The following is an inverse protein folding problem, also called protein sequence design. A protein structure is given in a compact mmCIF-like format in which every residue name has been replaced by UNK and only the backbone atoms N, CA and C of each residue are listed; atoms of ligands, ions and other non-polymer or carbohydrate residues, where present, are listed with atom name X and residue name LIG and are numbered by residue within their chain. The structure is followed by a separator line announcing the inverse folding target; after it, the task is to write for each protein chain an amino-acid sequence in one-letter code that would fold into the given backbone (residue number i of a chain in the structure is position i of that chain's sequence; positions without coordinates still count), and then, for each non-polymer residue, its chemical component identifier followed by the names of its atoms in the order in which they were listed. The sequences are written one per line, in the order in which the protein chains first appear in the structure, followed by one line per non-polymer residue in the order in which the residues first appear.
data_IF_458834258717
#
_entry.id   IF_458834258717
#
_cell.length_a   1.000
_cell.length_b   1.000
_cell.length_c   1.000
_cell.angle_alpha   90.00
_cell.angle_beta   90.00
_cell.angle_gamma   90.00
#
_symmetry.space_group_name_H-M   'P 1'
#
loop_
_entity.id
_entity.type
_entity.pdbx_description
1 polymer ?
#
# COMPACT_ATOMS: atom_id res chain seq x y z
N UNK A 1 55.79 -15.23 -1.75
CA UNK A 1 54.33 -14.19 -1.09
C UNK A 1 53.65 -13.71 -2.38
N UNK A 2 52.27 -13.95 -2.01
CA UNK A 2 51.67 -13.40 -2.90
C UNK A 2 51.03 -12.32 -2.46
N UNK A 3 51.05 -10.87 -3.27
CA UNK A 3 50.39 -9.90 -2.08
C UNK A 3 49.28 -9.43 -2.85
N UNK A 4 48.04 -10.06 -1.87
CA UNK A 4 46.78 -9.55 -2.16
C UNK A 4 46.37 -7.58 -1.95
N UNK A 5 46.76 -7.75 -3.57
CA UNK A 5 45.55 -6.21 -3.56
C UNK A 5 44.08 -6.28 -3.11
N UNK A 6 44.02 -5.16 -2.19
CA UNK A 6 42.99 -5.26 -1.38
C UNK A 6 42.76 -4.41 -2.24
N UNK A 7 41.22 -4.55 -3.57
CA UNK A 7 40.21 -3.95 -3.75
C UNK A 7 39.78 -3.08 -3.61
N UNK A 8 39.75 -1.65 -3.81
CA UNK A 8 39.15 -0.64 -3.07
C UNK A 8 38.52 -0.17 -3.33
N UNK A 9 37.32 0.28 -1.55
CA UNK A 9 36.36 0.18 -1.46
C UNK A 9 35.81 1.59 -2.28
N UNK A 10 34.64 1.39 -2.90
CA UNK A 10 34.08 2.42 -3.37
C UNK A 10 33.03 2.65 -2.54
N UNK A 11 33.05 3.96 -1.63
CA UNK A 11 32.15 4.16 -0.90
C UNK A 11 30.83 5.00 -1.64
N UNK A 12 30.28 4.37 -2.15
CA UNK A 12 28.71 5.74 -2.82
C UNK A 12 28.19 6.62 -1.43
N UNK A 13 28.86 7.74 -1.57
CA UNK A 13 28.34 9.09 -0.73
C UNK A 13 27.46 9.54 -1.41
N UNK A 14 26.02 9.68 -0.83
CA UNK A 14 24.60 10.80 -1.26
C UNK A 14 24.45 11.54 -0.68
N UNK A 15 24.70 12.38 -1.09
CA UNK A 15 24.03 14.03 -0.20
C UNK A 15 22.60 14.31 -0.48
N UNK A 16 21.73 14.48 0.49
CA UNK A 16 20.62 15.57 -0.09
C UNK A 16 20.69 16.58 -0.37
N UNK A 17 20.14 16.75 -1.93
CA UNK A 17 20.11 18.78 -2.15
C UNK A 17 19.56 19.41 -2.03
N UNK A 18 19.60 20.31 -2.22
CA UNK A 18 19.32 21.80 -1.62
C UNK A 18 17.67 21.52 -1.35
N UNK A 19 16.80 20.95 -2.34
CA UNK A 19 14.98 20.91 -2.42
C UNK A 19 15.12 19.66 -1.30
N UNK A 20 15.65 18.78 -0.63
CA UNK A 20 15.59 17.66 -0.06
C UNK A 20 14.61 18.65 1.57
N UNK A 21 13.60 17.54 2.03
CA UNK A 21 12.97 18.74 2.95
C UNK A 21 14.36 17.87 4.53
N UNK A 22 14.69 19.01 5.37
CA UNK A 22 15.57 18.60 6.75
C UNK A 22 14.96 18.83 7.73
N UNK A 23 15.02 17.44 8.56
CA UNK A 23 14.76 17.99 9.86
C UNK A 23 14.03 16.44 10.59
N UNK A 24 13.87 16.05 12.05
CA UNK A 24 13.65 15.42 12.56
C UNK A 24 12.22 14.72 12.58
N UNK A 25 11.78 13.38 11.55
CA UNK A 25 10.82 12.78 11.32
C UNK A 25 10.56 13.67 9.99
N UNK A 26 11.28 14.28 8.98
CA UNK A 26 10.61 15.26 7.69
C UNK A 26 11.29 14.20 6.67
N UNK A 27 10.73 14.06 5.87
CA UNK A 27 11.60 13.11 4.71
C UNK A 27 10.96 13.92 2.63
N UNK A 28 11.11 13.83 2.05
CA UNK A 28 11.34 13.73 0.92
C UNK A 28 12.01 14.96 0.62
N UNK A 29 10.96 15.95 -0.49
CA UNK A 29 11.40 17.40 -1.34
C UNK A 29 10.26 18.72 -0.95
N UNK A 30 10.47 19.51 -0.90
CA UNK A 30 10.22 21.10 -0.46
C UNK A 30 9.06 20.93 -1.59
N UNK A 31 8.42 21.85 -0.74
CA UNK A 31 6.94 22.28 -1.55
C UNK A 31 7.39 23.19 -3.29
N UNK A 32 8.64 23.65 -3.11
CA UNK A 32 9.30 24.67 -3.81
C UNK A 32 9.16 23.71 -5.21
N UNK A 33 9.34 22.57 -5.56
CA UNK A 33 9.39 21.61 -6.74
C UNK A 33 7.97 21.44 -7.20
N UNK A 34 7.95 21.80 -8.61
CA UNK A 34 6.58 21.74 -9.00
C UNK A 34 6.19 19.74 -9.06
N UNK A 35 5.20 19.56 -9.08
CA UNK A 35 4.84 18.05 -8.92
C UNK A 35 3.00 18.06 -9.70
N UNK A 36 3.17 16.80 -10.52
CA UNK A 36 2.34 16.50 -11.45
C UNK A 36 1.80 15.24 -11.39
N UNK A 37 0.36 15.20 -10.83
CA UNK A 37 0.27 13.64 -10.67
C UNK A 37 -1.21 13.64 -11.62
N UNK A 38 -1.48 12.37 -11.85
CA UNK A 38 -2.53 11.95 -12.75
C UNK A 38 -3.15 11.10 -12.04
N UNK A 39 -4.97 11.33 -12.11
CA UNK A 39 -5.72 10.74 -11.43
C UNK A 39 -6.55 10.02 -12.27
N UNK A 40 -6.92 8.67 -12.37
CA UNK A 40 -7.94 7.85 -13.19
C UNK A 40 -9.38 8.55 -13.06
N UNK A 41 -9.67 8.39 -11.65
CA UNK A 41 -10.80 8.90 -11.60
C UNK A 41 -10.87 9.35 -10.30
N UNK A 42 -12.47 10.18 -9.66
CA UNK A 42 -13.00 10.89 -8.48
C UNK A 42 -12.97 9.54 -7.45
N UNK A 43 -12.71 8.20 -7.60
CA UNK A 43 -12.80 7.22 -7.04
C UNK A 43 -12.44 7.37 -6.10
N UNK A 44 -12.07 6.06 -4.89
CA UNK A 44 -11.33 5.84 -3.62
C UNK A 44 -9.97 5.36 -5.12
N UNK A 45 -9.68 4.61 -5.51
CA UNK A 45 -9.14 3.43 -6.31
C UNK A 45 -8.42 4.24 -7.78
N UNK A 46 -9.15 5.83 -7.71
CA UNK A 46 -8.80 6.84 -8.53
C UNK A 46 -7.90 7.85 -8.33
N UNK A 47 -7.78 8.00 -7.13
CA UNK A 47 -7.44 8.77 -6.19
C UNK A 47 -6.13 8.37 -5.75
N UNK A 48 -6.12 6.78 -5.42
CA UNK A 48 -4.38 5.82 -5.35
C UNK A 48 -4.01 5.75 -6.77
N UNK A 49 -4.30 6.32 -7.70
CA UNK A 49 -3.61 6.12 -9.18
C UNK A 49 -2.45 7.38 -8.88
N UNK A 50 -3.21 8.35 -8.67
CA UNK A 50 -2.21 9.44 -8.16
C UNK A 50 -0.74 9.52 -7.74
N UNK A 51 -0.32 8.35 -6.97
CA UNK A 51 0.61 7.99 -6.48
C UNK A 51 1.56 7.19 -7.06
N UNK A 52 0.90 6.83 -8.64
CA UNK A 52 1.75 5.20 -9.90
C UNK A 52 2.80 5.87 -10.06
N UNK A 53 4.13 5.06 -10.17
CA UNK A 53 5.18 5.84 -10.27
C UNK A 53 6.15 6.33 -9.08
N UNK A 54 5.65 6.24 -7.88
CA UNK A 54 6.32 6.97 -6.50
C UNK A 54 6.63 5.46 -5.88
N UNK A 55 7.99 6.11 -5.24
CA UNK A 55 8.24 4.64 -4.78
C UNK A 55 7.76 4.29 -3.42
N UNK A 56 7.85 3.02 -3.19
CA UNK A 56 7.67 2.24 -1.29
C UNK A 56 8.89 3.17 -0.53
N UNK A 57 8.18 3.58 0.70
CA UNK A 57 8.44 4.39 1.48
C UNK A 57 8.31 3.32 2.95
N UNK A 58 8.98 2.84 3.35
CA UNK A 58 8.39 1.77 5.00
C UNK A 58 8.44 3.22 5.73
N UNK A 59 7.50 2.89 6.21
CA UNK A 59 6.77 3.64 7.63
C UNK A 59 7.13 5.71 6.91
N UNK A 60 6.56 5.61 6.00
CA UNK A 60 6.59 7.31 5.40
C UNK A 60 6.95 7.96 6.40
N UNK A 61 7.56 9.15 5.66
CA UNK A 61 7.82 10.24 7.56
C UNK A 61 6.44 11.42 7.39
N UNK A 62 6.45 12.71 8.31
CA UNK A 62 6.16 13.22 8.33
C UNK A 62 5.30 13.61 9.87
N UNK A 63 5.91 14.43 10.16
CA UNK A 63 4.96 14.32 11.64
C UNK A 63 3.37 15.08 11.94
N UNK A 64 2.75 15.28 11.16
CA UNK A 64 1.62 16.05 11.53
C UNK A 64 1.16 15.42 9.91
N UNK A 65 -0.16 15.25 9.76
CA UNK A 65 -0.80 15.14 8.83
C UNK A 65 -0.97 15.90 7.08
N UNK A 66 -0.69 17.25 7.35
CA UNK A 66 -0.61 18.27 5.98
C UNK A 66 1.04 18.03 5.87
N UNK A 67 1.96 17.33 6.40
CA UNK A 67 3.57 17.20 6.31
C UNK A 67 3.72 15.55 6.16
N UNK A 68 3.31 14.86 5.80
CA UNK A 68 3.09 13.36 5.50
C UNK A 68 3.90 13.27 3.89
N UNK A 69 4.33 12.58 3.98
CA UNK A 69 5.33 12.28 2.69
C UNK A 69 3.98 11.80 1.49
N UNK A 70 3.15 11.28 1.77
CA UNK A 70 2.19 10.72 1.13
C UNK A 70 0.91 12.01 0.82
N UNK A 71 1.21 12.93 1.49
CA UNK A 71 0.10 14.18 1.39
C UNK A 71 0.72 14.78 -0.08
N UNK A 72 2.19 14.81 -0.17
CA UNK A 72 3.04 15.16 -1.05
C UNK A 72 3.34 14.75 -2.16
N UNK A 73 2.79 13.39 -2.44
CA UNK A 73 2.71 12.31 -3.92
C UNK A 73 4.11 11.88 -3.72
N UNK A 74 4.69 11.44 -2.60
CA UNK A 74 6.48 11.30 -2.07
C UNK A 74 6.55 9.81 -2.51
N UNK A 75 5.53 8.93 -1.96
CA UNK A 75 5.72 7.85 -1.85
C UNK A 75 5.23 7.52 -0.37
N UNK A 76 5.02 6.38 0.10
CA UNK A 76 4.09 5.73 0.98
C UNK A 76 4.23 4.54 1.26
N UNK A 77 4.14 3.73 2.96
CA UNK A 77 3.91 2.36 2.71
C UNK A 77 2.83 1.55 2.38
N UNK A 78 2.32 0.68 2.51
CA UNK A 78 1.41 -0.09 2.36
C UNK A 78 -0.07 0.53 2.81
N UNK A 79 -0.25 0.95 4.51
CA UNK A 79 -1.10 1.87 5.46
C UNK A 79 -1.40 3.07 4.92
N UNK A 80 -0.47 3.79 4.38
CA UNK A 80 -0.41 5.43 3.89
C UNK A 80 -1.28 5.53 3.30
N UNK A 81 -0.59 4.48 2.02
CA UNK A 81 -1.14 4.25 0.73
C UNK A 81 -2.46 4.18 0.51
N UNK A 82 -3.25 3.53 1.57
CA UNK A 82 -4.64 3.18 1.97
C UNK A 82 -5.62 4.10 2.75
N UNK A 83 -4.84 4.99 3.18
CA UNK A 83 -4.95 6.13 4.32
C UNK A 83 -5.06 7.65 3.24
N UNK A 84 -4.08 7.56 2.18
CA UNK A 84 -4.09 8.63 1.17
C UNK A 84 -5.27 8.93 0.45
N UNK A 85 -5.66 7.73 -0.06
CA UNK A 85 -6.82 7.68 -0.71
C UNK A 85 -8.15 7.81 0.24
N UNK A 86 -8.01 7.53 1.09
CA UNK A 86 -9.26 7.87 2.02
C UNK A 86 -9.19 9.35 2.44
N UNK A 87 -8.35 9.81 2.72
CA UNK A 87 -8.11 11.57 3.06
C UNK A 87 -8.46 12.01 1.50
N UNK A 88 -8.28 11.84 0.33
CA UNK A 88 -8.64 12.58 -0.90
C UNK A 88 -10.15 12.25 -1.14
N UNK A 89 -10.77 11.31 -0.65
CA UNK A 89 -12.16 11.03 -0.40
C UNK A 89 -12.37 11.42 0.88
N UNK A 90 -11.72 12.93 0.88
CA UNK A 90 -12.46 13.99 2.50
C UNK A 90 -12.49 12.91 3.59
N UNK A 91 -11.91 12.23 3.93
CA UNK A 91 -11.22 11.41 5.46
C UNK A 91 -11.10 12.22 6.21
N UNK A 92 -11.21 12.52 7.61
CA UNK A 92 -10.05 12.97 8.53
C UNK A 92 -8.93 11.88 9.34
N UNK A 93 -8.98 11.28 8.56
CA UNK A 93 -8.05 9.52 9.39
C UNK A 93 -6.55 9.88 9.19
N UNK A 94 -6.17 10.12 10.55
CA UNK A 94 -4.77 10.32 10.55
C UNK A 94 -4.27 8.90 10.22
N UNK A 95 -2.87 9.35 9.76
CA UNK A 95 -1.67 8.17 9.31
C UNK A 95 -1.84 7.44 9.92
N UNK A 96 -1.29 6.31 9.83
CA UNK A 96 -1.34 4.63 10.58
C UNK A 96 -0.39 3.76 10.00
N UNK A 97 -0.39 2.83 10.94
CA UNK A 97 0.02 1.36 10.37
C UNK A 97 -1.30 0.07 9.99
N UNK A 98 -0.99 -1.06 9.37
CA UNK A 98 -1.60 -2.26 9.31
C UNK A 98 -2.05 -2.51 10.06
N UNK A 99 -1.82 -2.54 11.29
CA UNK A 99 -2.41 -2.96 12.88
C UNK A 99 -3.48 -1.74 13.39
N UNK A 100 -2.96 -0.76 12.68
CA UNK A 100 -3.82 0.60 13.35
C UNK A 100 -5.51 1.16 12.52
N UNK A 101 -5.13 0.13 11.33
CA UNK A 101 -6.51 -0.16 10.27
C UNK A 101 -7.82 -0.06 10.83
N UNK A 102 -7.83 -1.33 11.44
CA UNK A 102 -8.82 -2.13 12.32
C UNK A 102 -9.36 -0.59 13.14
N UNK A 103 -9.21 0.17 13.96
CA UNK A 103 -9.69 1.47 13.99
C UNK A 103 -10.67 2.30 13.43
N UNK A 104 -10.21 2.04 12.42
CA UNK A 104 -10.82 3.68 11.33
C UNK A 104 -11.30 2.84 9.96
N UNK A 105 -11.77 1.01 10.72
CA UNK A 105 -12.20 0.65 9.29
C UNK A 105 -13.26 -0.38 9.59
N UNK A 106 -14.71 -0.48 9.25
CA UNK A 106 -15.45 -1.61 9.45
C UNK A 106 -15.06 -2.99 8.91
N UNK A 107 -14.67 -4.07 10.00
CA UNK A 107 -14.64 -5.57 9.58
C UNK A 107 -15.81 -5.85 8.41
N UNK A 108 -15.94 -6.68 7.37
CA UNK A 108 -17.15 -7.44 6.78
C UNK A 108 -16.97 -8.29 6.62
N UNK A 109 -15.50 -9.05 6.00
CA UNK A 109 -15.07 -10.61 5.99
C UNK A 109 -13.96 -10.51 6.60
N UNK A 110 -13.73 -11.82 6.74
CA UNK A 110 -12.42 -12.96 7.22
C UNK A 110 -12.22 -13.99 6.81
N UNK A 111 -11.48 -14.42 6.65
CA UNK A 111 -11.08 -15.55 5.78
C UNK A 111 -9.46 -16.25 5.41
N UNK A 112 -9.80 -17.99 5.09
CA UNK A 112 -7.85 -18.07 4.82
C UNK A 112 -7.95 -18.44 3.59
N UNK A 113 -6.99 -18.50 2.68
CA UNK A 113 -7.07 -19.26 0.80
C UNK A 113 -6.79 -20.71 1.68
N UNK A 114 -7.75 -21.33 0.62
CA UNK A 114 -7.56 -22.80 -0.04
C UNK A 114 -6.64 -22.89 -0.85
N UNK A 115 -5.20 -23.47 -0.31
CA UNK A 115 -4.27 -23.93 -1.43
C UNK A 115 -4.82 -24.76 -2.54
N UNK A 116 -5.68 -25.78 -2.61
CA UNK A 116 -6.34 -25.82 -3.25
C UNK A 116 -6.91 -25.65 -4.73
N UNK A 117 -7.82 -24.47 -4.76
CA UNK A 117 -8.44 -24.05 -5.23
C UNK A 117 -7.96 -22.30 -5.54
N UNK A 118 -7.10 -21.81 -4.57
CA UNK A 118 -7.34 -20.38 -4.17
C UNK A 118 -8.15 -19.25 -3.44
N UNK A 119 -9.57 -19.61 -3.31
CA UNK A 119 -10.77 -19.08 -3.07
C UNK A 119 -10.55 -19.42 -1.54
N UNK A 120 -11.18 -18.15 -0.79
CA UNK A 120 -11.00 -17.72 0.24
C UNK A 120 -12.31 -18.07 1.12
N UNK A 121 -11.88 -18.72 2.77
CA UNK A 121 -12.83 -19.28 3.40
C UNK A 121 -13.01 -18.39 4.52
N UNK A 122 -14.77 -18.83 5.03
CA UNK A 122 -14.49 -18.12 6.57
C UNK A 122 -13.98 -19.72 7.59
N UNK A 123 -14.09 -19.24 8.66
CA UNK A 123 -13.82 -20.46 9.39
C UNK A 123 -14.69 -21.53 9.53
N UNK A 124 -15.78 -21.78 9.23
CA UNK A 124 -17.09 -22.59 8.71
C UNK A 124 -16.81 -23.09 7.58
N UNK A 125 -15.61 -23.11 6.41
CA UNK A 125 -15.02 -23.76 5.09
C UNK A 125 -16.11 -22.52 4.45
N UNK A 126 -16.53 -21.41 4.38
CA UNK A 126 -17.85 -21.39 3.28
C UNK A 126 -17.09 -20.46 2.71
N UNK A 127 -17.14 -20.41 1.22
CA UNK A 127 -16.59 -19.07 0.13
C UNK A 127 -16.63 -17.98 0.58
N UNK A 128 -15.90 -17.35 0.77
CA UNK A 128 -16.05 -15.42 0.58
C UNK A 128 -16.95 -14.87 -0.65
N UNK A 129 -17.50 -14.16 -0.49
CA UNK A 129 -18.37 -13.82 -1.52
C UNK A 129 -17.25 -12.52 -2.17
N UNK A 130 -17.04 -12.18 -3.15
CA UNK A 130 -16.29 -10.93 -3.36
C UNK A 130 -16.72 -9.69 -2.93
N UNK A 131 -15.87 -9.25 -2.26
CA UNK A 131 -16.84 -7.96 -1.87
C UNK A 131 -16.75 -6.28 -2.86
N UNK A 132 -17.07 -5.32 -1.93
CA UNK A 132 -17.26 -3.87 -3.28
C UNK A 132 -15.94 -3.68 -3.55
N UNK A 133 -15.28 -3.75 -4.80
CA UNK A 133 -14.73 -2.81 -5.55
C UNK A 133 -14.27 -1.62 -4.18
N UNK A 134 -12.91 -1.54 -4.01
CA UNK A 134 -12.47 -0.50 -3.13
C UNK A 134 -12.67 -0.95 -1.55
N UNK A 135 -13.10 -1.67 -0.97
CA UNK A 135 -12.76 -2.47 -0.45
C UNK A 135 -11.16 -3.09 0.22
N UNK A 136 -10.84 -2.80 1.23
CA UNK A 136 -9.52 -3.24 1.55
C UNK A 136 -9.63 -4.71 1.46
N UNK A 137 -8.22 -5.36 1.07
CA UNK A 137 -7.78 -6.57 1.92
C UNK A 137 -6.52 -6.29 2.34
N UNK A 138 -6.65 -7.21 3.72
CA UNK A 138 -5.91 -6.91 5.08
C UNK A 138 -5.33 -7.94 5.45
N UNK A 139 -3.89 -7.81 5.15
CA UNK A 139 -3.25 -8.98 5.81
C UNK A 139 -2.54 -8.65 7.31
N UNK A 140 -2.13 -9.82 7.60
CA UNK A 140 -1.17 -9.28 9.39
C UNK A 140 -0.55 -8.44 9.02
N UNK A 141 0.55 -7.70 7.95
CA UNK A 141 1.53 -6.88 7.64
C UNK A 141 1.86 -5.81 6.39
N UNK A 142 0.73 -6.08 5.70
CA UNK A 142 0.27 -5.70 4.21
C UNK A 142 -0.98 -5.77 4.64
N UNK A 143 -1.16 -4.48 3.19
CA UNK A 143 -2.84 -4.36 2.80
C UNK A 143 -2.77 -3.66 1.47
N UNK A 144 -3.85 -4.05 0.89
CA UNK A 144 -4.49 -3.27 -0.70
C UNK A 144 -5.95 -3.18 -0.24
N UNK A 145 -6.16 -2.78 -1.44
CA UNK A 145 -7.65 -2.23 -2.17
C UNK A 145 -8.12 -3.50 -3.15
N UNK A 146 -8.70 -4.01 -3.30
CA UNK A 146 -9.80 -5.08 -4.15
C UNK A 146 -10.13 -3.77 -5.08
N UNK A 147 -9.35 -4.30 -6.39
CA UNK A 147 -9.79 -3.90 -7.67
C UNK A 147 -10.51 -4.14 -9.03
N UNK A 148 -10.50 -5.65 -9.09
CA UNK A 148 -11.25 -6.11 -9.85
C UNK A 148 -11.53 -7.57 -9.38
N UNK A 149 -12.24 -8.16 -9.67
CA UNK A 149 -13.07 -9.15 -8.99
C UNK A 149 -12.71 -10.13 -10.85
N UNK A 150 -11.93 -11.39 -10.43
CA UNK A 150 -11.39 -12.26 -11.77
C UNK A 150 -11.30 -13.77 -11.10
N UNK A 151 -11.00 -14.59 -11.47
CA UNK A 151 -11.15 -15.85 -11.37
C UNK A 151 -12.52 -16.40 -11.39
N UNK A 152 -12.74 -16.91 -10.11
CA UNK A 152 -14.36 -17.73 -9.97
C UNK A 152 -15.12 -16.09 -9.68
N UNK A 153 -15.80 -15.84 -10.50
CA UNK A 153 -16.82 -14.34 -10.32
C UNK A 153 -17.49 -14.43 -9.21
N UNK A 154 -17.43 -13.20 -8.54
CA UNK A 154 -18.50 -13.41 -7.07
C UNK A 154 -17.94 -13.93 -6.55
N UNK A 155 -16.98 -14.38 -6.36
CA UNK A 155 -15.96 -15.05 -4.82
C UNK A 155 -14.92 -14.69 -4.83
N UNK A 156 -14.35 -14.52 -3.74
CA UNK A 156 -13.09 -13.63 -3.05
C UNK A 156 -12.23 -14.69 -3.39
N UNK A 157 -11.27 -15.11 -4.69
CA UNK A 157 -9.73 -15.84 -4.75
C UNK A 157 -8.11 -15.02 -5.06
N UNK A 158 -7.47 -15.54 -5.09
CA UNK A 158 -6.28 -15.07 -5.56
C UNK A 158 -5.96 -14.45 -7.10
N UNK A 159 -6.66 -14.86 -7.59
CA UNK A 159 -6.75 -14.20 -8.93
C UNK A 159 -7.17 -12.84 -8.88
N UNK A 160 -8.08 -12.35 -8.00
CA UNK A 160 -8.84 -11.24 -8.05
C UNK A 160 -7.69 -9.80 -7.90
N UNK A 161 -7.65 -8.96 -8.10
CA UNK A 161 -6.35 -7.57 -8.86
C UNK A 161 -6.93 -6.98 -7.37
N UNK A 162 -5.44 -6.76 -6.65
CA UNK A 162 -5.48 -5.37 -5.52
C UNK A 162 -4.59 -4.78 -6.22
N UNK A 163 -4.80 -3.29 -5.86
CA UNK A 163 -4.20 -2.02 -5.38
C UNK A 163 -3.37 -1.82 -4.85
N UNK A 164 -2.33 -2.15 -4.42
CA UNK A 164 -1.59 -1.92 -2.96
C UNK A 164 0.25 -1.44 -3.58
N UNK A 165 0.99 -1.20 -2.66
CA UNK A 165 2.62 -0.98 -2.98
C UNK A 165 2.99 -1.69 -1.58
N UNK A 166 4.51 -2.75 -2.00
CA UNK A 166 4.99 -3.20 -1.09
C UNK A 166 6.46 -3.34 -1.65
N UNK A 167 8.03 -2.80 -1.22
CA UNK A 167 8.71 -2.61 -1.57
C UNK A 167 8.84 -2.35 -3.19
N UNK A 168 8.36 -1.91 -3.75
CA UNK A 168 7.64 -1.73 -5.10
C UNK A 168 6.94 -0.55 -5.10
N UNK A 169 6.59 0.36 -6.36
CA UNK A 169 5.79 1.67 -6.63
C UNK A 169 4.17 0.71 -6.50
N UNK A 170 3.44 1.59 -6.37
CA UNK A 170 1.87 1.19 -6.36
C UNK A 170 1.59 0.71 -8.00
N UNK A 171 0.85 -0.35 -7.73
CA UNK A 171 0.47 -1.38 -8.48
C UNK A 171 -1.01 -1.73 -8.30
N UNK A 172 -1.40 -2.04 -9.46
CA UNK A 172 -2.61 -3.37 -9.91
C UNK A 172 -2.04 -4.89 -9.36
N UNK A 173 -1.72 -5.64 -8.75
CA UNK A 173 -1.45 -7.04 -9.45
C UNK A 173 -2.58 -8.01 -8.72
N UNK A 174 -2.30 -9.52 -9.24
CA UNK A 174 -3.21 -10.54 -8.53
C UNK A 174 -2.61 -10.66 -7.08
N UNK A 175 -3.89 -11.18 -6.12
CA UNK A 175 -3.55 -10.95 -4.70
C UNK A 175 -2.25 -12.56 -4.72
N UNK A 176 -2.69 -13.46 -5.67
CA UNK A 176 -1.45 -14.61 -5.40
C UNK A 176 -0.16 -13.97 -6.21
N UNK A 177 0.05 -12.79 -6.45
CA UNK A 177 1.54 -12.33 -6.57
C UNK A 177 1.96 -11.56 -5.55
N UNK A 178 1.15 -11.58 -4.57
CA UNK A 178 1.36 -10.26 -3.73
C UNK A 178 2.93 -10.50 -2.99
N UNK A 179 3.00 -11.94 -2.13
CA UNK A 179 3.62 -12.52 -1.76
C UNK A 179 2.81 -12.70 -0.03
N UNK A 180 1.83 -12.36 -0.09
CA UNK A 180 0.94 -12.50 1.17
C UNK A 180 -0.18 -13.24 0.81
N UNK A 181 -0.80 -14.16 -0.34
CA UNK A 181 -2.26 -14.91 -0.57
C UNK A 181 -1.90 -15.72 0.24
N UNK A 182 -1.00 -16.52 0.89
CA UNK A 182 -1.47 -17.37 1.90
C UNK A 182 -1.32 -17.36 3.42
N UNK A 183 -1.54 -15.80 3.23
CA UNK A 183 -1.90 -15.00 5.16
C UNK A 183 -3.24 -15.07 5.54
N UNK A 184 -3.68 -15.57 6.55
CA UNK A 184 -5.08 -15.29 6.90
C UNK A 184 -5.43 -13.37 6.05
N UNK A 185 -6.87 -13.45 5.85
CA UNK A 185 -7.40 -12.16 5.82
C UNK A 185 -8.52 -11.45 6.77
N UNK A 186 -8.61 -10.28 6.32
CA UNK A 186 -9.67 -9.37 6.54
C UNK A 186 -9.89 -8.22 5.88
N UNK A 187 -11.61 -8.51 5.26
CA UNK A 187 -12.23 -7.35 4.04
C UNK A 187 -12.69 -6.59 5.13
N UNK A 188 -12.03 -5.40 4.79
CA UNK A 188 -12.09 -4.29 5.74
C UNK A 188 -12.92 -3.05 4.99
N UNK A 189 -13.47 -1.98 5.52
CA UNK A 189 -14.34 -0.55 4.82
C UNK A 189 -14.13 0.63 5.60
N UNK A 190 -13.33 1.50 5.22
CA UNK A 190 -13.46 2.75 5.69
C UNK A 190 -15.18 3.08 6.00
N UNK A 191 -15.50 3.72 7.15
CA UNK A 191 -16.04 4.28 7.85
C UNK A 191 -16.49 5.48 7.30
#
# INVERSE_FOLDING_TARGET
LVTQQRGATVATIASAGPEARRGKGAGGVTDAVMRVSIRRDDSFLGFLTEMYGQPYVWASAGMSDGSHQSEHLEGSDCADFMIYGARRMGSSVSYTWTGGLPKVTKLIAAGTRDPADGIYRDAKGKALAFPRIGDLILFPRHVGALAFDRGTLGVLDDQDLMMHTLFDSPKEEPIADSGYAAKPIEIRRFQ
#
